data_IF_559565223208
#
_entry.id   IF_559565223208
#
_cell.length_a   1.000
_cell.length_b   1.000
_cell.length_c   1.000
_cell.angle_alpha   90.00
_cell.angle_beta   90.00
_cell.angle_gamma   90.00
#
_symmetry.space_group_name_H-M   'P 1'
#
loop_
_entity.id
_entity.type
_entity.pdbx_description
1 polymer ?
#
# COMPACT_ATOMS: atom_id res chain seq x y z
N UNK A 1 -20.44 14.26 -1.03
CA UNK A 1 -19.25 14.15 -0.97
C UNK A 1 -18.59 13.38 -0.58
N UNK A 2 -17.99 12.38 -1.40
CA UNK A 2 -16.82 11.33 -1.23
C UNK A 2 -15.47 12.09 -0.13
N UNK A 3 -14.64 11.45 0.28
CA UNK A 3 -13.47 11.70 1.32
C UNK A 3 -12.65 11.50 0.05
N UNK A 4 -11.21 11.62 -0.06
CA UNK A 4 -10.17 11.05 -0.78
C UNK A 4 -9.80 10.10 -0.21
N UNK A 5 -9.08 8.82 -0.32
CA UNK A 5 -8.35 7.86 0.74
C UNK A 5 -7.39 8.11 0.18
N UNK A 6 -6.62 7.42 1.28
CA UNK A 6 -4.94 6.80 0.69
C UNK A 6 -5.06 5.40 0.28
N UNK A 7 -4.81 4.92 -0.49
CA UNK A 7 -4.49 3.31 -0.78
C UNK A 7 -3.04 3.04 -0.65
N UNK A 8 -3.25 1.47 -0.34
CA UNK A 8 -2.00 1.21 0.28
C UNK A 8 -1.61 -0.23 -0.71
N UNK A 9 -0.78 -0.58 -1.58
CA UNK A 9 -0.66 -1.68 -2.77
C UNK A 9 1.08 -2.13 -2.05
N UNK A 10 0.85 -3.46 -1.94
CA UNK A 10 1.94 -4.11 -1.90
C UNK A 10 2.26 -5.09 -2.78
N UNK A 11 3.35 -5.20 -3.82
CA UNK A 11 4.00 -5.76 -4.83
C UNK A 11 4.84 -6.73 -4.35
N UNK A 12 5.26 -8.19 -4.66
CA UNK A 12 6.28 -8.47 -4.80
C UNK A 12 6.76 -8.74 -5.99
N UNK A 13 8.17 -8.90 -6.29
CA UNK A 13 9.14 -8.91 -8.03
C UNK A 13 9.11 -10.52 -7.35
N UNK A 14 9.08 -11.30 -8.52
CA UNK A 14 9.67 -12.84 -8.85
C UNK A 14 10.73 -12.62 -10.26
N UNK A 15 11.78 -13.15 -9.76
CA UNK A 15 12.41 -14.25 -9.23
C UNK A 15 13.25 -13.94 -7.82
N UNK A 16 13.53 -12.17 -7.81
CA UNK A 16 13.97 -11.57 -7.27
C UNK A 16 13.86 -11.55 -5.65
N UNK A 17 11.68 -11.43 -5.34
CA UNK A 17 11.82 -11.75 -3.94
C UNK A 17 11.66 -9.75 -3.45
N UNK A 18 11.80 -8.75 -4.39
CA UNK A 18 12.34 -7.60 -3.94
C UNK A 18 10.66 -7.27 -3.93
N UNK A 19 10.53 -6.12 -2.63
CA UNK A 19 8.74 -6.07 -2.11
C UNK A 19 8.44 -4.29 -2.68
N UNK A 20 7.86 -3.68 -3.45
CA UNK A 20 7.18 -2.05 -3.50
C UNK A 20 6.22 -2.42 -2.24
N UNK A 21 6.02 -1.31 -1.20
CA UNK A 21 4.62 -0.82 -1.11
C UNK A 21 4.43 0.43 -1.53
N UNK A 22 2.90 0.92 -2.43
CA UNK A 22 2.74 2.01 -2.70
C UNK A 22 1.86 2.86 -2.03
N UNK A 23 1.77 4.21 -1.91
CA UNK A 23 0.54 4.82 -1.24
C UNK A 23 0.25 5.53 -2.53
N UNK A 24 -0.79 5.56 -2.59
CA UNK A 24 -1.75 6.46 -3.75
C UNK A 24 -2.97 7.31 -3.12
N UNK A 25 -3.20 8.27 -3.52
CA UNK A 25 -4.74 9.20 -3.20
C UNK A 25 -5.47 8.81 -4.00
N UNK A 26 -6.88 7.93 -4.04
CA UNK A 26 -7.87 8.37 -4.77
C UNK A 26 -8.49 9.25 -4.34
N UNK A 27 -8.86 10.40 -5.78
CA UNK A 27 -9.77 11.90 -5.12
C UNK A 27 -10.88 11.43 -4.44
N UNK A 28 -11.81 12.33 -3.85
CA UNK A 28 -12.25 12.97 -3.34
C UNK A 28 -13.90 12.65 -4.71
N UNK A 29 -14.78 11.92 -5.03
CA UNK A 29 -15.51 11.48 -5.29
C UNK A 29 -16.75 11.97 -5.53
N UNK A 30 -17.61 12.39 -5.85
CA UNK A 30 -19.04 12.35 -5.79
C UNK A 30 -20.43 11.18 -6.27
N UNK A 31 -20.73 10.28 -5.47
CA UNK A 31 -21.50 9.32 -6.06
C UNK A 31 -22.77 10.12 -6.66
N UNK A 32 -23.01 11.10 -6.38
CA UNK A 32 -23.87 11.54 -7.59
C UNK A 32 -23.60 11.94 -9.01
N UNK A 33 -22.73 12.44 -9.25
CA UNK A 33 -21.98 12.27 -10.69
C UNK A 33 -21.34 10.44 -10.89
N UNK A 34 -22.37 10.76 -12.18
CA UNK A 34 -22.21 9.35 -13.13
C UNK A 34 -20.79 9.11 -13.36
N UNK A 35 -19.89 8.12 -12.77
CA UNK A 35 -19.16 8.34 -13.70
C UNK A 35 -17.32 8.81 -12.85
N UNK A 36 -17.68 9.13 -11.70
CA UNK A 36 -17.09 10.44 -11.06
C UNK A 36 -16.35 9.21 -10.01
N UNK A 37 -16.71 8.08 -9.59
CA UNK A 37 -16.13 6.96 -9.07
C UNK A 37 -14.99 6.33 -9.40
N UNK A 38 -15.64 6.19 -10.96
CA UNK A 38 -14.91 5.23 -11.82
C UNK A 38 -13.37 5.76 -12.43
N UNK A 39 -13.68 7.50 -12.36
CA UNK A 39 -12.61 8.13 -12.74
C UNK A 39 -11.54 8.29 -11.96
N UNK A 40 -11.76 8.08 -10.04
CA UNK A 40 -10.97 8.28 -9.18
C UNK A 40 -10.53 7.27 -8.72
N UNK A 41 -10.99 6.03 -8.90
CA UNK A 41 -10.51 4.72 -8.71
C UNK A 41 -9.44 4.61 -9.91
N UNK A 42 -9.99 4.63 -11.33
CA UNK A 42 -8.85 5.14 -12.12
C UNK A 42 -7.35 5.79 -12.04
N UNK A 43 -7.50 6.65 -11.65
CA UNK A 43 -6.50 8.12 -11.25
C UNK A 43 -5.55 7.16 -10.22
N UNK A 44 -6.00 6.37 -9.50
CA UNK A 44 -5.56 5.77 -8.39
C UNK A 44 -4.69 4.30 -8.73
N UNK A 45 -5.24 4.24 -9.84
CA UNK A 45 -4.67 2.93 -10.69
C UNK A 45 -3.65 3.20 -11.43
N UNK A 46 -3.68 3.82 -12.02
CA UNK A 46 -2.64 4.52 -13.26
C UNK A 46 -1.83 5.54 -12.32
N UNK A 47 -1.88 6.21 -11.14
CA UNK A 47 -0.82 6.44 -10.37
C UNK A 47 -0.06 5.86 -9.57
N UNK A 48 -0.76 4.09 -9.43
CA UNK A 48 -0.22 2.72 -9.13
C UNK A 48 1.25 2.52 -9.67
N UNK A 49 0.12 2.57 -11.13
CA UNK A 49 1.15 1.76 -11.95
C UNK A 49 2.37 2.86 -13.01
N UNK A 50 2.38 3.92 -12.57
CA UNK A 50 3.45 4.67 -12.74
C UNK A 50 4.53 4.60 -11.58
N UNK A 51 3.88 4.50 -10.46
CA UNK A 51 5.34 4.37 -9.79
C UNK A 51 6.07 2.79 -9.76
N UNK A 52 5.00 2.44 -9.82
CA UNK A 52 5.32 0.52 -10.05
C UNK A 52 6.54 0.57 -10.99
N UNK A 53 5.96 1.32 -12.43
CA UNK A 53 6.99 1.07 -13.70
C UNK A 53 8.23 2.16 -13.49
N UNK A 54 8.29 3.32 -12.73
CA UNK A 54 10.10 3.77 -12.20
C UNK A 54 10.13 3.00 -11.06
N UNK A 55 9.35 2.66 -10.10
CA UNK A 55 10.23 1.35 -9.14
C UNK A 55 11.23 0.52 -10.30
N UNK A 56 10.55 -0.01 -11.18
CA UNK A 56 11.00 -1.39 -12.03
C UNK A 56 12.35 -0.41 -12.91
N UNK A 57 12.10 0.39 -13.33
CA UNK A 57 13.18 1.29 -14.24
C UNK A 57 14.47 1.66 -13.31
N UNK A 58 14.17 2.40 -12.22
CA UNK A 58 15.19 3.66 -11.30
C UNK A 58 15.66 2.64 -10.28
N UNK A 59 15.10 1.92 -9.26
CA UNK A 59 15.20 1.19 -8.55
C UNK A 59 15.45 0.05 -8.43
N UNK A 60 14.77 -0.75 -8.99
CA UNK A 60 14.77 -2.27 -9.17
C UNK A 60 16.01 -2.73 -10.36
N UNK A 61 15.69 -2.36 -11.45
CA UNK A 61 16.83 -2.81 -12.55
C UNK A 61 17.94 -2.27 -12.23
N UNK A 62 18.24 -1.32 -11.30
CA UNK A 62 20.06 -0.81 -11.06
C UNK A 62 20.58 -2.00 -10.08
N UNK A 63 19.53 -2.53 -9.36
CA UNK A 63 20.22 -4.06 -8.34
C UNK A 63 20.12 -5.19 -8.90
N UNK A 64 18.66 -5.05 -9.89
CA UNK A 64 18.60 -6.87 -10.35
C UNK A 64 17.85 -6.42 -11.74
N UNK A 65 19.11 -6.90 -12.72
CA UNK A 65 18.94 -6.93 -14.06
C UNK A 65 18.22 -7.34 -14.63
N UNK A 66 17.55 -8.45 -14.61
CA UNK A 66 16.42 -9.51 -15.17
C UNK A 66 15.42 -9.38 -15.28
N UNK A 67 14.84 -10.01 -15.91
CA UNK A 67 13.19 -9.76 -15.75
C UNK A 67 12.11 -10.18 -14.71
N UNK A 68 11.76 -9.42 -14.14
CA UNK A 68 11.09 -9.00 -13.11
C UNK A 68 9.30 -9.38 -13.37
N UNK A 69 8.64 -10.20 -12.75
CA UNK A 69 7.21 -10.22 -12.88
C UNK A 69 6.53 -9.44 -11.49
N UNK A 70 5.59 -8.93 -11.33
CA UNK A 70 5.34 -8.25 -10.32
C UNK A 70 3.58 -8.58 -9.88
N UNK A 71 3.65 -9.64 -8.51
CA UNK A 71 2.55 -9.73 -7.88
C UNK A 71 1.75 -8.83 -6.93
N UNK A 72 0.37 -8.49 -7.02
CA UNK A 72 -0.45 -7.45 -6.22
C UNK A 72 -0.06 -8.98 -4.60
N UNK A 73 0.07 -8.84 -3.58
CA UNK A 73 0.13 -9.16 -2.37
C UNK A 73 -0.83 -8.59 -1.33
N UNK A 74 -1.10 -7.85 -1.23
CA UNK A 74 -1.65 -6.97 -0.40
C UNK A 74 -2.34 -5.69 -0.92
N UNK A 75 -3.81 -5.38 -0.48
CA UNK A 75 -4.25 -3.90 -0.70
C UNK A 75 -4.97 -3.83 1.11
N UNK A 76 -4.43 -2.22 1.47
CA UNK A 76 -5.83 -2.00 2.36
C UNK A 76 -5.84 -0.09 1.97
N UNK A 77 -7.00 0.22 2.24
CA UNK A 77 -7.96 1.32 1.97
C UNK A 77 -7.71 2.03 3.21
N UNK A 78 -7.66 3.35 3.61
CA UNK A 78 -7.62 4.10 4.56
C UNK A 78 -6.85 4.47 5.57
N UNK A 79 -6.56 3.98 6.65
CA UNK A 79 -6.34 3.87 7.98
C UNK A 79 -5.15 2.76 8.20
N UNK A 80 -4.03 2.33 7.43
CA UNK A 80 -2.90 1.38 7.78
C UNK A 80 -2.42 1.70 9.63
N UNK A 81 -2.18 0.84 10.25
CA UNK A 81 -1.39 0.84 11.88
C UNK A 81 -0.16 1.05 11.24
N UNK A 82 0.21 2.92 12.42
CA UNK A 82 1.14 3.02 12.20
C UNK A 82 1.14 4.31 11.80
N UNK A 83 2.05 5.39 12.14
CA UNK A 83 2.26 6.88 11.10
C UNK A 83 3.25 6.77 10.29
N UNK A 84 4.51 5.92 10.51
CA UNK A 84 5.07 5.85 9.58
C UNK A 84 4.82 5.48 8.08
N UNK A 85 2.92 5.36 7.68
CA UNK A 85 2.95 5.15 6.32
C UNK A 85 2.35 6.19 5.85
N UNK A 86 2.50 7.30 6.69
CA UNK A 86 1.65 8.58 6.49
C UNK A 86 2.77 9.80 6.50
N UNK A 87 4.16 9.21 6.58
CA UNK A 87 5.00 10.00 5.81
C UNK A 87 5.74 9.86 4.48
N UNK A 88 6.72 10.94 3.99
CA UNK A 88 7.25 10.79 2.67
C UNK A 88 7.41 9.12 2.24
N UNK A 89 8.09 9.11 1.14
CA UNK A 89 8.18 7.61 0.59
C UNK A 89 9.94 7.82 0.04
N UNK A 90 10.18 7.48 -0.69
CA UNK A 90 11.65 6.71 -1.14
C UNK A 90 12.96 6.10 0.13
N UNK A 91 11.84 5.93 0.87
CA UNK A 91 13.01 5.11 2.02
C UNK A 91 12.25 3.24 1.95
N UNK A 92 13.34 2.77 2.71
CA UNK A 92 13.10 1.07 2.82
C UNK A 92 12.61 1.31 4.56
N UNK A 93 11.39 0.08 4.90
CA UNK A 93 10.27 -0.13 6.00
C UNK A 93 10.04 -1.73 6.33
N UNK A 94 10.05 -1.78 7.30
CA UNK A 94 9.30 -3.18 8.01
C UNK A 94 8.05 -2.77 8.21
N UNK A 95 7.06 -3.93 7.08
CA UNK A 95 5.40 -3.49 7.21
C UNK A 95 4.92 -4.55 7.49
N UNK A 96 4.01 -5.06 8.98
CA UNK A 96 3.48 -6.22 8.75
C UNK A 96 2.28 -6.42 8.10
N UNK A 97 1.80 -7.19 8.15
CA UNK A 97 0.84 -7.76 6.61
C UNK A 97 0.00 -8.97 7.45
N UNK A 98 -1.36 -8.71 8.01
CA UNK A 98 -2.24 -9.63 8.25
C UNK A 98 -3.54 -10.14 7.51
N UNK A 99 -3.66 -11.16 7.09
CA UNK A 99 -4.79 -11.72 6.25
C UNK A 99 -6.27 -10.73 6.88
N UNK A 100 -7.33 -10.87 5.85
CA UNK A 100 -8.47 -10.51 6.83
C UNK A 100 -9.39 -11.67 6.45
N UNK A 101 -10.27 -12.17 6.38
CA UNK A 101 -11.59 -12.63 6.54
C UNK A 101 -12.23 -12.91 4.95
N UNK A 102 -11.94 -11.41 4.40
CA UNK A 102 -12.49 -11.34 2.92
C UNK A 102 -11.25 -11.95 1.73
N UNK A 103 -10.19 -12.04 2.47
CA UNK A 103 -9.36 -12.91 1.46
C UNK A 103 -8.39 -12.21 0.67
N UNK A 104 -7.35 -12.21 0.15
CA UNK A 104 -6.37 -11.77 -0.78
C UNK A 104 -7.30 -11.02 -1.84
N UNK A 105 -6.46 -9.80 -2.16
CA UNK A 105 -5.66 -8.76 -1.73
C UNK A 105 -5.81 -8.35 -0.38
N UNK A 106 -6.88 -8.14 0.11
CA UNK A 106 -8.01 -7.31 1.44
C UNK A 106 -6.81 -7.90 2.93
N UNK A 107 -5.84 -6.84 2.83
CA UNK A 107 -5.08 -7.26 4.18
C UNK A 107 -4.69 -6.14 5.27
N UNK A 108 -5.07 -6.41 6.36
CA UNK A 108 -4.45 -5.16 7.54
C UNK A 108 -3.03 -5.08 7.34
N UNK A 109 -2.13 -4.04 6.91
CA UNK A 109 -1.31 -2.95 7.42
C UNK A 109 -0.92 -2.62 8.10
N UNK A 110 0.57 -2.51 8.68
CA UNK A 110 0.82 -1.38 9.80
C UNK A 110 2.22 -1.56 9.81
N UNK A 111 2.85 -0.61 10.57
CA UNK A 111 4.29 -0.47 11.44
C UNK A 111 3.81 -0.62 12.53
N UNK A 112 5.00 -1.66 13.16
CA UNK A 112 5.12 -1.61 14.10
C UNK A 112 6.54 -2.35 14.66
N UNK A 113 7.23 -2.13 15.77
CA UNK A 113 8.48 -2.47 15.89
C UNK A 113 8.40 -4.07 16.17
N UNK A 114 7.26 -4.73 16.43
CA UNK A 114 6.91 -6.21 17.04
C UNK A 114 5.64 -6.76 16.44
N UNK A 115 5.20 -7.88 15.96
CA UNK A 115 3.75 -8.48 15.68
C UNK A 115 3.22 -7.66 17.00
N UNK A 116 3.82 -8.15 18.02
CA UNK A 116 2.90 -8.07 19.33
C UNK A 116 1.82 -6.52 20.13
N UNK A 117 3.13 -5.62 19.10
CA UNK A 117 2.59 -3.95 19.09
C UNK A 117 1.58 -3.97 18.09
N UNK A 118 1.88 -4.46 16.58
CA UNK A 118 1.08 -4.30 15.34
C UNK A 118 -0.34 -5.15 15.93
N UNK A 119 -0.30 -6.45 16.33
CA UNK A 119 -1.46 -6.56 16.76
C UNK A 119 -2.15 -6.08 18.55
N UNK A 120 -1.48 -5.66 19.09
CA UNK A 120 -2.04 -4.34 19.84
C UNK A 120 -3.03 -3.36 19.04
N UNK A 121 -2.47 -2.38 18.57
CA UNK A 121 -3.25 -1.49 17.72
C UNK A 121 -4.06 -1.89 17.17
N UNK A 122 -4.18 -3.43 16.40
CA UNK A 122 -5.15 -3.62 15.41
C UNK A 122 -6.81 -4.13 16.63
N UNK A 123 -6.39 -3.97 17.85
CA UNK A 123 -7.28 -4.27 18.15
C UNK A 123 -7.67 -3.15 19.11
N UNK A 124 -6.90 -2.24 19.27
CA UNK A 124 -7.40 -0.98 19.64
C UNK A 124 -8.03 -0.23 18.95
N UNK A 125 -8.05 -0.45 17.53
CA UNK A 125 -9.27 0.07 16.48
C UNK A 125 -10.08 -0.44 15.96
N UNK A 126 -11.24 -0.31 16.15
CA UNK A 126 -12.41 -0.91 15.86
C UNK A 126 -12.81 -0.69 14.66
N UNK A 127 -12.28 -0.21 14.34
CA UNK A 127 -12.44 -0.04 12.44
C UNK A 127 -11.84 -1.51 11.55
N UNK A 128 -10.40 -1.48 12.37
CA UNK A 128 -9.20 -2.70 11.89
C UNK A 128 -9.82 -3.95 12.50
N UNK A 129 -10.16 -4.14 13.57
CA UNK A 129 -10.76 -5.46 14.13
C UNK A 129 -12.10 -5.99 13.54
N UNK A 130 -12.79 -4.57 13.06
CA UNK A 130 -13.99 -4.50 12.04
C UNK A 130 -13.42 -5.50 11.22
N UNK A 131 -12.93 -5.73 10.18
CA UNK A 131 -12.03 -6.08 9.16
C UNK A 131 -11.54 -7.26 9.18
N UNK A 132 -11.95 -8.46 10.27
CA UNK A 132 -12.04 -9.43 10.87
C UNK A 132 -10.22 -10.06 10.66
N UNK A 133 -8.98 -9.56 11.03
CA UNK A 133 -7.39 -9.53 10.30
C UNK A 133 -7.52 -11.30 11.25
N UNK A 134 -6.44 -11.91 10.62
CA UNK A 134 -6.06 -13.15 11.01
C UNK A 134 -4.57 -13.36 10.93
N UNK A 135 -4.36 -14.12 12.56
CA UNK A 135 -2.74 -14.42 13.14
C UNK A 135 -2.25 -15.41 12.20
N UNK A 136 -1.04 -15.49 12.19
CA UNK A 136 -0.16 -14.72 12.35
C UNK A 136 0.37 -13.47 11.08
N UNK A 137 0.43 -12.20 11.56
CA UNK A 137 0.94 -11.34 10.45
C UNK A 137 2.27 -11.74 10.27
N UNK A 138 2.58 -10.91 8.49
CA UNK A 138 3.65 -11.08 8.16
C UNK A 138 4.89 -10.25 7.76
N UNK A 139 5.89 -10.07 8.17
CA UNK A 139 6.59 -9.05 8.25
C UNK A 139 7.18 -8.70 6.98
N UNK A 140 7.24 -7.86 5.86
CA UNK A 140 7.65 -7.62 4.70
C UNK A 140 8.94 -6.54 4.80
N UNK A 141 9.48 -6.38 4.16
CA UNK A 141 10.68 -5.44 4.34
C UNK A 141 10.70 -4.72 2.60
N UNK A 142 9.94 -3.52 2.65
CA UNK A 142 9.48 -3.05 1.20
C UNK A 142 10.21 -1.95 1.08
N UNK A 143 10.10 -1.54 -0.30
CA UNK A 143 10.46 0.21 -0.78
C UNK A 143 9.28 0.72 -0.78
N UNK A 144 9.43 2.05 0.00
CA UNK A 144 7.74 2.52 -0.34
C UNK A 144 8.38 4.04 -0.95
N UNK A 145 7.28 3.94 -1.74
CA UNK A 145 6.88 5.38 -2.56
C UNK A 145 5.63 5.68 -2.44
N UNK A 146 5.15 6.72 -2.66
CA UNK A 146 4.33 7.76 -2.59
C UNK A 146 3.91 8.86 -3.71
N UNK A 147 2.46 9.06 -3.91
CA UNK A 147 2.57 10.16 -4.93
C UNK A 147 2.75 11.43 -4.72
N UNK A 148 2.78 11.80 -3.30
CA UNK A 148 3.51 12.70 -2.74
C UNK A 148 4.75 13.63 -2.61
N UNK A 149 5.64 12.53 -3.07
CA UNK A 149 6.94 12.96 -2.84
C UNK A 149 7.63 13.81 -4.24
N UNK A 150 6.30 14.00 -5.16
CA UNK A 150 7.29 14.47 -5.99
C UNK A 150 6.17 15.90 -6.57
N UNK A 151 5.55 16.55 -5.67
CA UNK A 151 5.16 17.92 -6.21
C UNK A 151 5.78 18.98 -5.76
N UNK A 152 7.43 18.78 -5.01
CA UNK A 152 8.37 19.44 -5.04
C UNK A 152 9.07 19.67 -5.98
N UNK A 153 9.32 19.22 -7.29
CA UNK A 153 9.88 19.30 -8.78
C UNK A 153 9.86 19.96 -9.84
N UNK A 154 8.71 20.41 -9.54
CA UNK A 154 7.60 21.01 -10.87
C UNK A 154 7.88 22.52 -10.63
#
# INVERSE_FOLDING_TARGET
MGAAISIFRLFTYRPCGHELLVRVLRPAASNAVQGALDDADRAADSATERLRTEWERDGLAPECPERHTSDLVAEMQEAPVGEALYGPGGRRLGVWAAATEYGSPWMVLGTAPTEAEFWQQVREDPDLLGLGPLAPAELHHVHFLTDEDRDEDA
#
